data_IF_367983351775
#
_entry.id   IF_367983351775
#
_cell.length_a   1.000
_cell.length_b   1.000
_cell.length_c   1.000
_cell.angle_alpha   90.00
_cell.angle_beta   90.00
_cell.angle_gamma   90.00
#
_symmetry.space_group_name_H-M   'P 1'
#
loop_
_entity.id
_entity.type
_entity.pdbx_description
1 polymer ?
#
# COMPACT_ATOMS: atom_id res chain seq x y z
N UNK A 1 8.23 -3.18 -3.93
CA UNK A 1 8.71 -2.07 -5.31
C UNK A 1 7.69 -1.88 -6.16
N UNK A 2 6.90 -0.62 -6.82
CA UNK A 2 6.46 -0.71 -7.50
C UNK A 2 7.19 -0.22 -9.03
N UNK A 3 6.80 -0.81 -9.56
CA UNK A 3 7.42 -0.26 -11.39
C UNK A 3 6.62 0.57 -12.24
N UNK A 4 6.75 1.43 -13.20
CA UNK A 4 5.95 2.13 -13.73
C UNK A 4 6.19 1.40 -15.26
N UNK A 5 5.19 1.44 -16.69
CA UNK A 5 5.35 0.36 -18.17
C UNK A 5 5.93 -0.64 -17.51
N UNK A 6 5.22 -1.76 -16.42
CA UNK A 6 5.80 -2.80 -16.35
C UNK A 6 5.31 -4.12 -17.61
N UNK A 7 6.33 -4.76 -18.06
CA UNK A 7 6.45 -5.98 -18.84
C UNK A 7 6.55 -7.01 -18.30
N UNK A 8 5.83 -8.07 -18.47
CA UNK A 8 6.06 -9.47 -17.74
C UNK A 8 6.21 -10.74 -18.57
N UNK A 9 6.94 -11.51 -18.42
CA UNK A 9 7.41 -12.93 -18.62
C UNK A 9 7.28 -13.77 -17.58
N UNK A 10 5.79 -14.43 -18.10
CA UNK A 10 5.54 -14.94 -16.59
C UNK A 10 6.06 -16.36 -16.96
N UNK A 11 6.67 -16.99 -18.09
CA UNK A 11 7.17 -18.31 -18.46
C UNK A 11 8.67 -18.04 -17.84
N UNK A 12 9.37 -17.15 -17.58
CA UNK A 12 10.56 -16.92 -17.31
C UNK A 12 10.93 -16.71 -16.04
N UNK A 13 9.73 -16.52 -14.91
CA UNK A 13 10.17 -15.84 -13.86
C UNK A 13 10.21 -14.55 -13.57
N UNK A 14 10.33 -13.07 -14.36
CA UNK A 14 10.62 -12.11 -14.45
C UNK A 14 9.71 -10.97 -15.14
N UNK A 15 10.08 -9.86 -14.51
CA UNK A 15 9.47 -8.76 -14.76
C UNK A 15 10.33 -6.81 -15.48
N UNK A 16 10.05 -6.79 -15.91
CA UNK A 16 10.93 -5.28 -16.22
C UNK A 16 10.57 -3.88 -16.09
N UNK A 17 11.03 -2.80 -15.62
CA UNK A 17 9.69 -1.69 -15.90
C UNK A 17 11.06 -0.65 -15.24
N UNK A 18 10.47 0.59 -15.05
CA UNK A 18 11.23 1.54 -14.73
C UNK A 18 10.45 2.21 -12.95
N UNK A 19 11.83 2.07 -12.34
CA UNK A 19 11.74 2.47 -11.03
C UNK A 19 11.73 4.05 -10.72
N UNK A 20 10.45 4.64 -10.65
CA UNK A 20 10.71 6.74 -10.39
C UNK A 20 11.48 7.06 -9.16
N UNK A 21 11.70 6.20 -8.20
CA UNK A 21 12.16 6.39 -6.93
C UNK A 21 14.68 6.16 -7.27
N UNK A 22 14.54 5.10 -7.78
CA UNK A 22 16.05 5.13 -8.40
C UNK A 22 16.43 5.51 -9.28
N UNK A 23 15.16 5.91 -10.12
CA UNK A 23 15.24 6.50 -11.92
C UNK A 23 16.16 6.01 -13.01
N UNK A 24 15.68 4.14 -12.62
CA UNK A 24 16.55 3.33 -13.21
C UNK A 24 15.57 2.28 -13.72
N UNK A 25 15.58 1.52 -14.65
CA UNK A 25 15.21 0.36 -14.80
C UNK A 25 15.53 -0.79 -14.49
N UNK A 26 14.38 -1.29 -14.31
CA UNK A 26 14.55 -2.88 -12.79
C UNK A 26 13.81 -4.06 -14.03
N UNK A 27 14.93 -5.25 -13.87
CA UNK A 27 14.60 -6.34 -13.93
C UNK A 27 14.31 -6.96 -12.78
N UNK A 28 12.69 -7.19 -12.12
CA UNK A 28 12.49 -7.91 -11.37
C UNK A 28 12.26 -9.63 -11.04
N UNK A 29 13.18 -10.35 -10.57
CA UNK A 29 13.13 -11.80 -10.96
C UNK A 29 12.31 -12.16 -9.39
N UNK A 30 11.67 -13.14 -9.99
CA UNK A 30 10.53 -14.08 -8.86
C UNK A 30 11.70 -14.61 -8.82
N UNK A 31 11.58 -15.37 -7.41
CA UNK A 31 12.15 -16.54 -6.31
C UNK A 31 11.17 -17.11 -5.84
N UNK A 32 10.87 -18.60 -6.62
CA UNK A 32 10.21 -19.17 -5.87
C UNK A 32 10.29 -20.24 -4.86
N UNK A 33 11.37 -20.78 -4.77
CA UNK A 33 11.63 -21.91 -3.88
C UNK A 33 11.57 -21.45 -2.42
N UNK A 34 11.92 -19.97 -1.93
CA UNK A 34 12.37 -19.27 -1.34
C UNK A 34 10.97 -19.02 -0.30
N UNK A 35 9.42 -19.10 -0.36
CA UNK A 35 8.46 -18.22 0.03
C UNK A 35 8.13 -17.08 -1.06
N UNK A 36 8.32 -17.06 -2.05
CA UNK A 36 7.77 -16.23 -3.28
C UNK A 36 8.44 -14.76 -2.88
N UNK A 37 9.70 -14.02 -3.20
CA UNK A 37 10.10 -12.85 -3.09
C UNK A 37 10.65 -12.37 -4.63
N UNK A 38 10.84 -11.34 -4.33
CA UNK A 38 11.57 -10.70 -5.95
C UNK A 38 13.16 -10.32 -5.45
N UNK A 39 13.94 -10.22 -6.47
CA UNK A 39 15.62 -9.73 -6.39
C UNK A 39 15.41 -9.10 -7.25
N UNK A 40 15.90 -7.74 -7.45
CA UNK A 40 16.28 -6.69 -8.36
C UNK A 40 17.08 -6.13 -8.79
N UNK A 41 17.43 -5.85 -10.29
CA UNK A 41 18.79 -6.06 -11.28
C UNK A 41 18.35 -4.31 -11.35
N UNK A 42 19.63 -3.38 -11.78
CA UNK A 42 19.27 -2.18 -12.28
C UNK A 42 19.83 -3.05 -14.18
N UNK A 43 18.97 -2.15 -14.93
CA UNK A 43 19.48 -2.75 -16.02
C UNK A 43 19.38 -0.99 -17.01
N UNK A 44 19.65 -1.22 -18.17
CA UNK A 44 20.20 -0.41 -18.84
C UNK A 44 18.67 -0.22 -20.12
N UNK A 45 18.59 1.02 -20.28
CA UNK A 45 17.19 1.41 -21.42
C UNK A 45 17.43 0.82 -22.43
N UNK A 46 18.59 0.47 -22.99
CA UNK A 46 18.51 -0.90 -24.11
C UNK A 46 18.38 -1.80 -23.92
N UNK A 47 18.51 -2.38 -22.61
CA UNK A 47 18.16 -3.68 -21.90
C UNK A 47 16.65 -4.01 -22.11
N UNK A 48 15.52 -2.91 -21.15
CA UNK A 48 14.54 -3.11 -20.74
C UNK A 48 13.88 -2.83 -22.70
N UNK A 49 14.35 -2.11 -23.41
CA UNK A 49 13.70 -2.35 -24.90
C UNK A 49 13.84 -3.62 -25.81
N UNK A 50 15.21 -4.60 -25.54
CA UNK A 50 15.04 -5.83 -25.82
C UNK A 50 13.59 -6.57 -25.50
N UNK A 51 12.62 -6.24 -24.53
CA UNK A 51 11.42 -7.30 -24.40
C UNK A 51 10.40 -6.69 -25.48
N UNK A 52 10.55 -5.85 -26.56
CA UNK A 52 10.10 -6.11 -27.83
C UNK A 52 10.22 -6.45 -28.75
N UNK A 53 12.42 -6.28 -28.48
CA UNK A 53 12.94 -6.36 -29.79
C UNK A 53 13.47 -8.17 -29.93
N UNK A 54 14.08 -8.53 -28.69
CA UNK A 54 14.68 -9.24 -28.74
C UNK A 54 14.72 -9.59 -27.26
N UNK A 55 13.36 -10.71 -27.05
CA UNK A 55 13.26 -11.05 -25.43
C UNK A 55 14.72 -12.03 -25.23
N UNK A 56 15.21 -13.00 -25.82
CA UNK A 56 15.59 -13.85 -25.41
C UNK A 56 16.93 -13.94 -25.38
N UNK A 57 17.43 -11.95 -25.54
CA UNK A 57 18.44 -11.68 -24.44
C UNK A 57 18.28 -11.02 -23.30
N UNK A 58 17.27 -10.65 -22.93
CA UNK A 58 16.29 -10.60 -21.48
C UNK A 58 16.43 -11.82 -20.69
N UNK A 59 16.03 -12.92 -21.52
CA UNK A 59 15.60 -14.28 -21.05
C UNK A 59 17.65 -14.44 -20.61
N UNK A 60 18.04 -14.46 -21.60
CA UNK A 60 19.44 -15.06 -20.93
C UNK A 60 19.93 -13.98 -20.23
N UNK A 61 20.04 -13.13 -19.80
CA UNK A 61 20.03 -12.07 -18.75
C UNK A 61 19.25 -11.90 -17.25
N UNK A 62 18.59 -12.90 -17.39
CA UNK A 62 17.43 -13.34 -16.25
C UNK A 62 18.60 -14.30 -15.50
N UNK A 63 18.86 -15.35 -16.60
CA UNK A 63 19.26 -16.64 -16.45
C UNK A 63 21.04 -16.31 -15.58
N UNK A 64 21.71 -15.29 -15.88
CA UNK A 64 23.11 -14.64 -15.38
C UNK A 64 22.53 -14.18 -14.29
N UNK A 65 21.64 -13.40 -13.73
CA UNK A 65 21.13 -12.87 -13.08
C UNK A 65 20.81 -13.89 -11.80
N UNK A 66 20.05 -14.64 -12.36
CA UNK A 66 19.83 -16.03 -11.77
C UNK A 66 21.02 -16.74 -10.54
N UNK A 67 22.09 -16.84 -11.88
CA UNK A 67 23.21 -18.00 -11.45
C UNK A 67 24.29 -17.22 -10.64
N UNK A 68 24.39 -15.95 -10.97
CA UNK A 68 25.09 -15.17 -10.11
C UNK A 68 24.64 -14.49 -8.61
N UNK A 69 23.15 -14.57 -8.45
CA UNK A 69 22.83 -13.74 -7.54
C UNK A 69 23.12 -12.41 -6.99
N UNK A 70 23.29 -12.40 -5.82
CA UNK A 70 23.77 -11.21 -5.53
C UNK A 70 24.78 -10.85 -5.81
N UNK A 71 25.84 -11.52 -6.38
CA UNK A 71 27.03 -11.59 -6.69
C UNK A 71 26.81 -10.56 -7.79
N UNK A 72 25.92 -10.66 -9.12
CA UNK A 72 25.55 -10.12 -10.04
C UNK A 72 26.29 -8.22 -9.97
N UNK A 73 26.76 -8.32 -10.91
CA UNK A 73 27.09 -6.44 -10.61
C UNK A 73 25.87 -5.65 -10.81
N UNK A 74 24.47 -6.04 -11.32
CA UNK A 74 23.43 -5.21 -11.71
C UNK A 74 22.86 -5.30 -10.63
N UNK A 75 22.97 -6.26 -9.44
CA UNK A 75 21.90 -6.47 -8.41
C UNK A 75 22.19 -5.17 -7.43
N UNK A 76 20.45 -4.94 -7.22
CA UNK A 76 20.39 -3.58 -6.76
C UNK A 76 19.81 -4.14 -5.00
N UNK A 77 18.68 -4.71 -4.99
CA UNK A 77 18.66 -5.30 -3.84
C UNK A 77 17.63 -6.59 -3.37
N UNK A 78 17.08 -7.26 -2.48
CA UNK A 78 16.23 -8.14 -2.51
C UNK A 78 15.27 -7.92 -1.37
N UNK A 79 14.01 -8.37 -1.67
CA UNK A 79 13.16 -8.50 -0.41
C UNK A 79 13.73 -9.30 0.57
N UNK A 80 14.06 -10.42 0.02
CA UNK A 80 14.84 -11.34 1.50
C UNK A 80 15.77 -10.30 2.03
N UNK A 81 16.00 -10.05 3.28
CA UNK A 81 16.91 -9.15 4.16
C UNK A 81 18.36 -10.04 4.16
N UNK A 82 18.39 -11.42 3.78
CA UNK A 82 19.42 -12.23 3.82
C UNK A 82 20.36 -11.79 2.75
N UNK A 83 19.74 -12.07 1.73
CA UNK A 83 20.44 -11.50 0.27
C UNK A 83 20.99 -10.09 0.50
N UNK A 84 21.39 -9.13 1.47
CA UNK A 84 21.08 -7.82 1.45
C UNK A 84 22.65 -7.32 2.18
N UNK A 85 23.17 -6.60 1.65
CA UNK A 85 23.86 -5.88 2.61
C UNK A 85 23.78 -4.75 3.86
N UNK A 86 24.06 -3.97 4.43
CA UNK A 86 23.61 -3.26 5.25
C UNK A 86 22.62 -2.20 4.43
N UNK A 87 23.78 -1.50 3.92
CA UNK A 87 23.15 -0.24 3.08
C UNK A 87 21.64 -0.49 1.97
N UNK A 88 21.69 -2.10 1.41
CA UNK A 88 20.82 -2.46 0.58
C UNK A 88 19.35 -2.85 1.71
N UNK A 89 19.73 -2.97 2.89
CA UNK A 89 18.40 -3.24 4.16
C UNK A 89 17.76 -2.21 4.19
N UNK A 90 18.73 -0.95 4.16
CA UNK A 90 17.98 0.44 4.35
C UNK A 90 17.38 0.61 2.93
N UNK A 91 17.50 0.26 1.94
CA UNK A 91 16.49 0.91 0.85
C UNK A 91 16.17 0.18 0.75
N UNK A 92 15.40 -1.66 1.16
CA UNK A 92 14.70 -2.30 1.28
C UNK A 92 13.44 -1.79 1.76
N UNK A 93 13.81 -1.10 3.43
CA UNK A 93 13.05 -0.56 4.60
C UNK A 93 12.46 0.38 3.88
N UNK A 94 13.33 1.13 3.14
CA UNK A 94 13.09 2.27 2.41
C UNK A 94 11.81 2.44 1.57
N UNK A 95 11.99 1.37 0.76
CA UNK A 95 10.72 1.37 0.04
C UNK A 95 10.13 0.39 0.47
N UNK A 96 9.38 -0.46 1.41
CA UNK A 96 8.76 -0.70 2.29
C UNK A 96 8.08 0.49 2.96
N UNK A 97 8.69 1.29 3.52
CA UNK A 97 8.35 2.29 3.89
C UNK A 97 7.54 3.47 3.41
N UNK A 98 8.19 3.69 2.15
CA UNK A 98 7.48 4.41 0.40
C UNK A 98 6.11 3.75 0.12
N UNK A 99 6.37 2.14 0.40
CA UNK A 99 5.10 1.24 -0.53
C UNK A 99 3.95 1.46 0.94
N UNK A 100 4.13 1.39 2.02
CA UNK A 100 3.25 1.95 3.07
C UNK A 100 2.50 3.12 3.27
N UNK A 101 3.42 4.60 3.07
CA UNK A 101 3.17 5.47 2.48
C UNK A 101 1.86 6.02 1.50
N UNK A 102 2.64 5.40 0.62
CA UNK A 102 1.58 5.04 -0.70
C UNK A 102 0.33 4.57 -0.38
N UNK A 103 0.36 3.68 0.63
CA UNK A 103 -0.45 2.96 0.71
C UNK A 103 -1.48 3.71 2.08
N UNK A 104 -1.15 4.97 2.74
CA UNK A 104 -1.87 5.37 3.17
C UNK A 104 -3.39 5.71 3.17
N UNK A 105 -3.81 5.81 1.96
CA UNK A 105 -5.25 5.42 1.60
C UNK A 105 -5.92 4.77 1.67
N UNK A 106 -4.67 3.63 1.21
CA UNK A 106 -5.27 2.07 1.49
C UNK A 106 -5.65 1.40 3.03
N UNK A 107 -4.68 1.98 3.92
CA UNK A 107 -4.60 1.59 5.36
C UNK A 107 -6.40 2.70 5.68
N UNK A 108 -6.45 3.89 5.65
CA UNK A 108 -7.18 4.83 6.06
C UNK A 108 -8.54 4.23 4.78
N UNK A 109 -9.10 3.55 4.10
CA UNK A 109 -9.95 3.33 3.77
C UNK A 109 -10.41 1.88 4.51
N UNK A 110 -9.27 0.72 4.41
CA UNK A 110 -9.71 -0.41 5.62
C UNK A 110 -10.28 -0.03 6.85
N UNK A 111 -9.31 1.19 7.49
CA UNK A 111 -10.16 1.68 8.91
C UNK A 111 -11.41 2.48 8.60
N UNK A 112 -12.09 3.00 7.69
CA UNK A 112 -13.09 3.57 7.46
C UNK A 112 -14.22 2.27 7.13
N UNK A 113 -14.39 1.45 6.30
CA UNK A 113 -14.54 0.55 6.18
C UNK A 113 -15.10 -0.60 7.66
N UNK A 114 -13.60 -0.88 8.10
CA UNK A 114 -14.04 -1.43 9.50
C UNK A 114 -15.35 -0.53 10.39
N UNK A 115 -14.82 0.60 10.59
CA UNK A 115 -15.95 1.62 11.36
C UNK A 115 -17.37 1.63 10.74
N UNK A 116 -17.52 1.20 9.02
CA UNK A 116 -19.15 1.34 9.17
C UNK A 116 -19.67 -0.20 9.13
N UNK A 117 -18.78 -1.21 9.24
CA UNK A 117 -19.25 -2.70 9.77
C UNK A 117 -20.08 -2.41 10.98
N UNK A 118 -19.04 -1.45 12.23
CA UNK A 118 -19.34 -1.65 13.53
C UNK A 118 -20.76 -0.62 13.64
N UNK A 119 -20.73 0.34 12.72
CA UNK A 119 -22.41 1.10 12.37
C UNK A 119 -23.42 0.17 12.44
N UNK A 120 -23.07 -0.83 11.18
CA UNK A 120 -24.22 -1.84 10.58
C UNK A 120 -24.18 -2.90 12.14
N UNK A 121 -23.53 -2.83 12.89
CA UNK A 121 -23.70 -4.03 14.28
C UNK A 121 -24.40 -3.26 15.39
N UNK A 122 -23.88 -1.93 15.20
CA UNK A 122 -24.82 -1.04 16.38
C UNK A 122 -26.31 -0.64 15.79
N UNK A 123 -26.52 -0.38 14.19
CA UNK A 123 -27.98 -0.08 14.10
C UNK A 123 -28.88 -1.47 14.48
N UNK A 124 -28.43 -2.66 14.34
CA UNK A 124 -29.01 -3.91 14.54
C UNK A 124 -29.84 -3.88 15.70
N UNK A 125 -28.79 -3.19 17.01
CA UNK A 125 -29.09 -3.52 18.65
C UNK A 125 -29.51 -2.06 18.95
N UNK A 126 -29.61 -0.83 17.96
CA UNK A 126 -30.13 0.29 18.61
C UNK A 126 -31.56 1.11 18.38
N UNK A 127 -32.10 1.44 19.54
CA UNK A 127 -33.10 2.32 19.50
C UNK A 127 -33.92 3.18 18.05
N UNK A 128 -35.12 3.15 17.82
CA UNK A 128 -35.39 4.09 16.67
C UNK A 128 -34.19 5.63 16.83
N UNK A 129 -34.15 6.00 18.30
CA UNK A 129 -34.04 7.44 18.27
C UNK A 129 -32.21 7.48 17.42
N UNK A 130 -31.67 6.51 17.90
CA UNK A 130 -29.89 5.86 17.54
C UNK A 130 -29.89 5.80 16.50
N UNK A 131 -30.68 4.88 15.47
CA UNK A 131 -30.71 4.97 14.29
C UNK A 131 -30.39 6.26 13.16
N UNK A 132 -31.26 7.27 13.33
CA UNK A 132 -31.47 8.30 12.85
C UNK A 132 -30.01 8.85 12.17
N UNK A 133 -28.95 9.12 13.63
CA UNK A 133 -27.91 9.64 13.70
C UNK A 133 -26.70 8.61 13.43
N UNK A 134 -26.73 7.29 13.47
CA UNK A 134 -26.05 6.35 13.05
C UNK A 134 -26.04 6.35 11.50
N UNK A 135 -27.08 6.23 10.70
CA UNK A 135 -27.04 6.82 9.40
C UNK A 135 -26.44 8.19 8.82
N UNK A 136 -26.51 9.27 9.84
CA UNK A 136 -26.07 10.72 8.84
C UNK A 136 -24.65 10.29 9.22
N UNK A 137 -24.19 9.59 10.71
CA UNK A 137 -22.76 9.29 10.37
C UNK A 137 -22.00 8.12 9.22
N UNK A 138 -22.62 7.58 9.01
CA UNK A 138 -22.66 6.11 7.86
C UNK A 138 -22.56 7.05 6.43
N UNK A 139 -23.49 7.93 6.20
CA UNK A 139 -23.66 8.42 4.82
C UNK A 139 -22.04 9.45 5.18
N UNK A 140 -21.70 10.22 5.97
CA UNK A 140 -20.67 11.23 5.77
C UNK A 140 -19.57 10.27 5.91
N UNK A 141 -19.03 9.14 6.27
CA UNK A 141 -18.29 8.28 6.38
C UNK A 141 -18.26 7.50 4.58
N UNK A 142 -19.17 7.45 4.10
CA UNK A 142 -19.37 7.08 3.06
C UNK A 142 -18.84 8.17 1.94
N UNK A 143 -19.00 9.30 2.27
CA UNK A 143 -19.08 10.77 1.30
C UNK A 143 -16.92 10.57 1.17
N UNK A 144 -17.14 10.46 2.54
CA UNK A 144 -15.10 10.28 2.92
C UNK A 144 -14.68 9.59 2.24
N UNK A 145 -15.18 8.22 2.51
CA UNK A 145 -14.34 6.94 1.43
C UNK A 145 -14.65 7.02 -0.05
N UNK A 146 -15.25 8.08 -0.82
CA UNK A 146 -15.61 8.12 -1.73
C UNK A 146 -14.39 9.01 -2.32
N UNK A 147 -14.21 10.10 -1.80
CA UNK A 147 -13.33 11.26 -1.58
C UNK A 147 -11.82 10.81 -1.31
N UNK A 148 -11.55 9.48 -0.59
CA UNK A 148 -10.30 9.65 -0.57
C UNK A 148 -10.13 8.19 -2.03
N UNK A 149 -11.28 7.28 -2.90
CA UNK A 149 -10.79 6.48 -3.75
C UNK A 149 -10.98 7.36 -4.66
N UNK A 150 -11.22 8.57 -5.22
CA UNK A 150 -10.88 9.69 -6.20
C UNK A 150 -10.02 10.51 -5.83
N UNK A 151 -9.43 10.35 -4.86
CA UNK A 151 -7.84 10.90 -4.66
C UNK A 151 -8.49 12.80 -4.33
N UNK A 152 -9.41 13.30 -3.59
CA UNK A 152 -9.75 14.51 -3.71
C UNK A 152 -10.10 14.66 -1.96
N UNK A 153 -9.84 13.60 -1.46
CA UNK A 153 -9.81 13.77 -0.07
C UNK A 153 -8.71 14.76 0.38
N UNK A 154 -8.71 15.81 1.19
CA UNK A 154 -7.66 16.58 1.99
C UNK A 154 -6.63 16.46 2.20
N UNK A 155 -5.53 16.90 2.48
CA UNK A 155 -4.36 16.63 4.11
C UNK A 155 -5.42 16.56 4.99
N UNK A 156 -4.97 15.66 6.06
CA UNK A 156 -5.38 16.40 7.73
C UNK A 156 -4.93 17.78 8.54
N UNK A 157 -3.73 18.11 7.52
CA UNK A 157 -2.99 19.10 8.84
C UNK A 157 -2.95 18.98 9.98
N UNK A 158 -3.37 18.00 10.46
CA UNK A 158 -3.55 17.54 11.77
C UNK A 158 -4.69 17.53 12.76
N UNK A 159 -5.55 17.51 11.44
CA UNK A 159 -7.14 17.73 12.36
C UNK A 159 -8.11 16.01 11.88
N UNK A 160 -8.41 16.32 12.57
CA UNK A 160 -9.67 14.58 12.47
C UNK A 160 -10.76 15.08 11.44
N UNK A 161 -10.88 13.38 11.09
CA UNK A 161 -11.99 13.50 9.81
C UNK A 161 -13.22 13.65 10.23
N UNK A 162 -13.53 13.16 11.83
CA UNK A 162 -14.82 13.84 12.62
C UNK A 162 -15.52 12.57 12.65
N UNK A 163 -14.78 11.42 12.54
CA UNK A 163 -15.53 10.25 12.76
C UNK A 163 -16.39 10.31 14.04
N UNK A 164 -15.35 10.81 15.12
CA UNK A 164 -15.77 10.56 16.44
C UNK A 164 -16.95 11.49 17.36
N UNK A 165 -16.83 12.71 16.38
CA UNK A 165 -17.45 13.53 16.47
C UNK A 165 -19.21 13.10 16.41
N UNK A 166 -19.36 12.57 15.75
CA UNK A 166 -20.63 12.03 15.27
C UNK A 166 -21.46 10.60 16.44
N UNK A 167 -20.20 9.77 16.89
CA UNK A 167 -20.41 9.24 18.26
C UNK A 167 -20.28 9.58 19.65
N UNK A 168 -19.76 10.92 19.70
CA UNK A 168 -19.39 11.58 20.90
C UNK A 168 -20.56 12.61 21.32
N UNK A 169 -21.40 12.61 20.81
CA UNK A 169 -22.63 13.00 20.92
C UNK A 169 -23.81 12.84 20.74
N UNK A 170 -23.34 11.16 21.29
CA UNK A 170 -24.96 10.50 21.70
C UNK A 170 -24.02 9.72 22.88
N UNK A 171 -24.30 9.89 24.05
CA UNK A 171 -24.07 9.31 25.04
C UNK A 171 -24.37 7.88 25.47
N UNK A 172 -25.35 7.07 24.25
CA UNK A 172 -25.67 5.53 24.49
C UNK A 172 -24.94 4.94 23.37
N UNK A 173 -24.41 5.70 22.88
CA UNK A 173 -23.39 4.97 21.51
C UNK A 173 -21.90 5.40 21.66
N UNK A 174 -21.29 6.03 22.40
CA UNK A 174 -19.77 5.74 23.34
C UNK A 174 -19.64 4.61 24.16
N UNK A 175 -20.77 3.78 24.89
CA UNK A 175 -20.75 2.74 25.15
C UNK A 175 -20.61 1.76 24.52
N UNK A 176 -20.63 1.95 23.55
CA UNK A 176 -20.78 0.41 22.18
C UNK A 176 -19.05 0.97 22.00
N UNK A 177 -18.07 -0.13 22.91
CA UNK A 177 -16.72 -0.15 23.02
C UNK A 177 -16.12 -0.17 21.32
N UNK A 178 -16.49 -1.44 20.49
CA UNK A 178 -16.08 -1.65 19.20
C UNK A 178 -16.36 -0.22 18.46
N UNK A 179 -17.24 0.26 18.57
CA UNK A 179 -17.88 1.60 17.52
C UNK A 179 -17.22 2.56 17.97
N UNK A 180 -16.97 2.93 19.21
CA UNK A 180 -15.99 4.35 19.56
C UNK A 180 -14.91 3.85 19.01
N UNK A 181 -14.19 2.44 19.92
CA UNK A 181 -12.88 2.44 19.03
C UNK A 181 -12.29 2.31 17.64
N UNK A 182 -13.27 2.04 16.67
CA UNK A 182 -13.32 2.16 15.07
C UNK A 182 -13.38 3.44 15.02
N UNK A 183 -14.42 4.35 15.74
CA UNK A 183 -14.52 5.99 14.91
C UNK A 183 -12.74 6.71 15.51
N UNK A 184 -12.33 6.29 16.99
CA UNK A 184 -11.17 6.54 16.88
C UNK A 184 -9.93 5.97 16.52
N UNK A 185 -10.17 5.09 15.88
CA UNK A 185 -8.73 4.76 15.14
C UNK A 185 -8.69 5.24 13.74
N UNK A 186 -9.78 5.86 13.62
CA UNK A 186 -9.94 6.73 11.61
C UNK A 186 -9.75 7.77 11.77
N UNK A 187 -10.04 8.79 13.13
CA UNK A 187 -9.52 9.58 13.21
C UNK A 187 -8.23 9.66 13.67
N UNK A 188 -7.57 9.13 14.44
CA UNK A 188 -5.97 8.83 14.47
C UNK A 188 -5.21 9.02 13.54
N UNK A 189 -5.61 8.09 13.00
CA UNK A 189 -4.79 7.80 11.96
C UNK A 189 -5.04 9.04 10.93
N UNK A 190 -6.27 9.44 10.59
CA UNK A 190 -6.04 10.61 9.36
C UNK A 190 -5.57 11.91 10.29
N UNK A 191 -5.50 12.18 11.42
CA UNK A 191 -4.75 13.47 12.51
C UNK A 191 -3.29 12.91 12.37
N UNK A 192 -2.85 11.79 12.04
CA UNK A 192 -1.14 11.39 12.81
C UNK A 192 -0.74 11.24 11.05
N UNK A 193 -1.25 10.27 10.69
CA UNK A 193 -0.57 9.69 9.32
C UNK A 193 -0.14 10.16 8.00
N UNK A 194 -2.26 10.60 8.05
CA UNK A 194 -2.89 11.90 6.45
C UNK A 194 -2.67 13.46 6.69
N UNK A 195 -1.12 13.96 7.78
CA UNK A 195 -0.76 15.41 7.87
C UNK A 195 -0.61 15.99 6.21
N UNK A 196 -0.35 15.03 5.70
CA UNK A 196 0.07 15.56 3.85
C UNK A 196 0.24 14.27 3.03
N UNK A 197 -0.82 14.52 1.87
CA UNK A 197 -1.04 13.16 0.57
C UNK A 197 0.12 13.61 -0.25
#
# INVERSE_FOLDING_TARGET
>A
MKLVSVKINQQHYFSVGYDLISESYILAQVITYMGYYNRYFKISKEEYDWFEYDVNKLIALNQECFAQNTKHPKFFFSEYPIDNTPKQNEKLKFYMQTEYEQNKKRVLRDKILKFLREIDKAEAVASISNSGSLNLCRIWMENILEKLENGILPSSNGDMIGAMKYISQLDCLSVIHDLYEAAADVDTFYSNECKEW
#
